data_IF_320872148419
#
_entry.id   IF_320872148419
#
_cell.length_a   1.000
_cell.length_b   1.000
_cell.length_c   1.000
_cell.angle_alpha   90.00
_cell.angle_beta   90.00
_cell.angle_gamma   90.00
#
_symmetry.space_group_name_H-M   'P 1'
#
loop_
_entity.id
_entity.type
_entity.pdbx_description
1 polymer ?
#
# COMPACT_ATOMS: atom_id res chain seq x y z
N UNK A 1 30.12 14.79 4.87
CA UNK A 1 29.31 14.38 4.96
C UNK A 1 28.05 15.23 3.81
N UNK A 2 27.50 14.85 2.34
CA UNK A 2 27.35 15.73 1.59
C UNK A 2 26.36 15.31 1.31
N UNK A 3 24.99 16.00 2.19
CA UNK A 3 23.95 16.34 2.37
C UNK A 3 23.32 16.94 0.55
N UNK A 4 23.74 18.10 0.47
CA UNK A 4 23.79 18.90 -0.59
C UNK A 4 23.50 17.68 -1.87
N UNK A 5 24.14 16.79 -2.04
CA UNK A 5 24.12 15.84 -3.38
C UNK A 5 22.29 15.23 -3.77
N UNK A 6 22.17 14.98 -2.27
CA UNK A 6 20.48 14.45 -2.62
C UNK A 6 19.53 15.61 -2.69
N UNK A 7 19.40 16.15 -4.27
CA UNK A 7 18.23 17.13 -4.97
C UNK A 7 17.06 16.09 -4.57
N UNK A 8 16.21 15.95 -3.83
CA UNK A 8 14.78 15.23 -3.61
C UNK A 8 14.08 15.78 -5.00
N UNK A 9 13.62 15.26 -5.93
CA UNK A 9 13.05 15.90 -7.30
C UNK A 9 11.79 15.34 -6.74
N UNK A 10 10.75 16.16 -6.61
CA UNK A 10 9.43 16.56 -6.12
C UNK A 10 8.74 16.44 -7.39
N UNK A 11 9.32 16.27 -8.66
CA UNK A 11 8.16 16.06 -10.07
C UNK A 11 6.91 15.84 -9.63
N UNK A 12 6.29 14.90 -10.36
CA UNK A 12 4.75 14.35 -10.44
C UNK A 12 4.78 13.41 -9.24
N UNK A 13 6.07 13.50 -8.40
CA UNK A 13 5.88 12.53 -7.27
C UNK A 13 4.54 12.54 -5.88
N UNK A 14 3.82 13.63 -5.97
CA UNK A 14 2.57 14.04 -5.24
C UNK A 14 1.67 13.33 -5.92
N UNK A 15 1.38 13.07 -7.21
CA UNK A 15 0.47 12.29 -8.36
C UNK A 15 1.01 11.07 -8.11
N UNK A 16 1.84 10.59 -7.75
CA UNK A 16 2.36 9.12 -8.06
C UNK A 16 1.59 8.50 -6.79
N UNK A 17 2.03 8.96 -5.51
CA UNK A 17 1.49 8.74 -4.29
C UNK A 17 0.30 9.19 -4.14
N UNK A 18 -0.73 9.88 -4.59
CA UNK A 18 -2.11 9.33 -4.83
C UNK A 18 -2.82 8.40 -5.12
N UNK A 19 -1.96 8.56 -6.59
CA UNK A 19 -2.31 7.04 -7.46
C UNK A 19 -2.36 5.95 -6.85
N UNK A 20 -1.27 5.93 -5.92
CA UNK A 20 -0.87 4.71 -5.48
C UNK A 20 -1.57 4.19 -4.07
N UNK A 21 -2.17 5.43 -3.57
CA UNK A 21 -2.38 5.04 -2.25
C UNK A 21 -3.76 5.01 -3.05
N UNK A 22 -4.47 5.72 -3.58
CA UNK A 22 -6.02 4.65 -4.10
C UNK A 22 -6.10 3.29 -4.90
N UNK A 23 -5.27 3.10 -5.33
CA UNK A 23 -4.96 1.44 -5.76
C UNK A 23 -4.73 0.63 -4.08
N UNK A 24 -4.16 1.08 -3.48
CA UNK A 24 -3.75 0.12 -2.13
C UNK A 24 -4.97 0.99 -1.24
N UNK A 25 -5.54 1.42 -1.15
CA UNK A 25 -7.06 1.55 -0.52
C UNK A 25 -8.09 0.82 -1.34
N UNK A 26 -8.57 0.70 -2.89
CA UNK A 26 -8.68 -0.16 -3.44
C UNK A 26 -9.09 -1.60 -3.47
N UNK A 27 -7.87 -2.40 -3.38
CA UNK A 27 -6.94 -3.53 -3.10
C UNK A 27 -7.78 -3.88 -1.60
N UNK A 28 -7.65 -3.06 -0.57
CA UNK A 28 -8.11 -3.78 0.64
C UNK A 28 -9.27 -3.19 0.87
N UNK A 29 -10.19 -2.35 0.50
CA UNK A 29 -11.60 -2.78 0.72
C UNK A 29 -12.14 -3.67 -0.04
N UNK A 30 -11.82 -4.33 -1.58
CA UNK A 30 -12.06 -5.48 -2.27
C UNK A 30 -11.46 -6.91 -1.31
N UNK A 31 -10.53 -7.14 -0.47
CA UNK A 31 -10.07 -7.92 0.34
C UNK A 31 -11.29 -8.57 1.24
N UNK A 32 -11.63 -9.89 1.40
CA UNK A 32 -12.47 -10.45 2.06
C UNK A 32 -12.03 -11.53 3.32
N UNK A 33 -11.02 -11.59 3.19
CA UNK A 33 -10.54 -12.64 4.09
C UNK A 33 -10.44 -12.32 5.71
N UNK A 34 -10.28 -10.88 5.83
CA UNK A 34 -9.88 -9.91 7.02
C UNK A 34 -11.06 -9.23 7.02
N UNK A 35 -12.07 -9.48 7.73
CA UNK A 35 -13.46 -8.73 7.90
C UNK A 35 -13.18 -7.88 9.18
N UNK A 36 -12.33 -6.78 8.73
CA UNK A 36 -12.36 -5.70 9.96
C UNK A 36 -12.30 -4.44 8.92
N UNK A 37 -12.45 -2.87 9.32
CA UNK A 37 -12.29 -1.69 9.54
C UNK A 37 -11.20 -1.34 8.60
N UNK A 38 -11.10 -0.30 7.43
CA UNK A 38 -9.53 -0.16 6.68
C UNK A 38 -8.47 0.24 7.65
N UNK A 39 -8.84 0.89 8.64
CA UNK A 39 -7.59 1.25 9.70
C UNK A 39 -6.97 -0.24 10.48
N UNK A 40 -7.80 -1.36 10.66
CA UNK A 40 -7.18 -2.59 10.82
C UNK A 40 -6.35 -3.01 9.98
N UNK A 41 -7.01 -3.25 9.03
CA UNK A 41 -6.66 -3.69 7.74
C UNK A 41 -5.34 -3.00 7.17
N UNK A 42 -5.10 -1.75 7.16
CA UNK A 42 -4.11 -1.40 6.83
C UNK A 42 -3.16 -1.69 7.90
N UNK A 43 -2.79 -1.69 9.08
CA UNK A 43 -2.22 -2.05 10.31
C UNK A 43 -1.77 -3.33 10.46
N UNK A 44 -3.03 -4.63 9.72
CA UNK A 44 -1.94 -5.64 9.87
C UNK A 44 -1.47 -5.79 8.80
N UNK A 45 -1.59 -5.19 7.21
CA UNK A 45 -0.64 -4.99 5.96
C UNK A 45 0.86 -4.80 6.59
N UNK A 46 0.78 -4.02 7.35
CA UNK A 46 2.05 -3.07 7.91
C UNK A 46 2.94 -4.13 8.62
N UNK A 47 2.32 -5.13 9.46
CA UNK A 47 2.91 -5.87 10.43
C UNK A 47 3.20 -7.27 9.94
N UNK A 48 1.97 -7.75 9.18
CA UNK A 48 1.99 -9.18 8.75
C UNK A 48 2.46 -9.16 7.46
N UNK A 49 3.67 -10.05 6.91
CA UNK A 49 4.06 -10.29 5.67
C UNK A 49 3.34 -11.38 4.72
N UNK A 50 2.80 -12.04 5.80
CA UNK A 50 1.73 -13.48 5.39
C UNK A 50 0.31 -12.60 4.79
N UNK A 51 -0.11 -11.82 5.49
CA UNK A 51 -1.01 -10.85 4.84
C UNK A 51 -1.17 -10.19 3.97
N UNK A 52 -0.05 -9.41 3.82
CA UNK A 52 0.41 -7.85 2.85
C UNK A 52 0.48 -9.50 1.46
N UNK A 53 1.15 -10.43 1.60
CA UNK A 53 1.35 -11.13 0.09
C UNK A 53 -0.22 -11.80 -0.08
N UNK A 54 -1.21 -12.06 0.85
CA UNK A 54 -2.60 -12.43 0.56
C UNK A 54 -3.42 -11.31 -0.15
N UNK A 55 -3.29 -9.92 0.17
CA UNK A 55 -3.66 -8.55 -0.20
C UNK A 55 -3.67 -8.70 -1.85
N UNK A 56 -2.05 -8.49 -1.88
CA UNK A 56 -1.47 -8.44 -2.82
C UNK A 56 -1.58 -9.58 -4.21
N UNK A 57 -1.81 -10.55 -4.18
CA UNK A 57 -2.01 -12.14 -4.61
C UNK A 57 -3.54 -12.01 -4.59
N UNK A 58 -4.15 -11.48 -3.94
CA UNK A 58 -5.88 -10.99 -4.33
C UNK A 58 -6.40 -12.77 -4.69
N UNK A 59 -7.60 -12.27 -3.73
CA UNK A 59 -8.83 -13.37 -2.97
C UNK A 59 -9.23 -14.30 -4.31
N UNK A 60 -7.86 -14.71 -5.68
CA UNK A 60 -8.59 -15.52 -6.35
C UNK A 60 -8.10 -14.97 -7.98
N UNK A 61 -6.51 -15.21 -8.05
CA UNK A 61 -5.91 -15.09 -9.12
C UNK A 61 -5.39 -16.47 -8.85
N UNK A 62 -5.91 -17.36 -9.23
CA UNK A 62 -5.40 -18.87 -9.96
C UNK A 62 -5.49 -18.96 -11.63
#
# INVERSE_FOLDING_TARGET
MNEDGYRIRRGRANELFSRTRHIAVNILRQEMMFKAGLRHKMRKVAMDRGYLVTVLEGDGVS
#
